data_IF_878832704163
#
_entry.id   IF_878832704163
#
_cell.length_a   1.000
_cell.length_b   1.000
_cell.length_c   1.000
_cell.angle_alpha   90.00
_cell.angle_beta   90.00
_cell.angle_gamma   90.00
#
_symmetry.space_group_name_H-M   'P 1'
#
loop_
_entity.id
_entity.type
_entity.pdbx_description
1 polymer ?
#
# COMPACT_ATOMS: atom_id res chain seq x y z
N UNK A 1 23.87 -4.55 14.35
CA UNK A 1 22.91 -5.33 13.85
C UNK A 1 22.70 -6.21 12.74
N UNK A 2 21.79 -7.73 12.91
CA UNK A 2 22.10 -8.61 11.46
C UNK A 2 21.02 -8.31 10.91
N UNK A 3 21.30 -8.17 9.69
CA UNK A 3 20.12 -8.08 8.47
C UNK A 3 18.64 -8.55 8.54
N UNK A 4 18.43 -9.70 9.41
CA UNK A 4 17.69 -10.35 10.33
C UNK A 4 16.53 -9.24 10.74
N UNK A 5 17.38 -8.64 12.00
CA UNK A 5 17.00 -7.66 12.92
C UNK A 5 15.77 -6.70 12.38
N UNK A 6 16.74 -5.59 11.65
CA UNK A 6 16.20 -5.33 10.50
C UNK A 6 14.66 -5.14 9.73
N UNK A 7 15.60 -6.24 9.24
CA UNK A 7 14.02 -7.01 8.28
C UNK A 7 12.85 -7.17 9.30
N UNK A 8 12.94 -7.94 10.58
CA UNK A 8 11.98 -8.21 11.44
C UNK A 8 11.81 -6.60 12.31
N UNK A 9 12.22 -5.82 12.13
CA UNK A 9 11.87 -4.38 12.53
C UNK A 9 10.90 -3.38 11.65
N UNK A 10 11.60 -3.52 10.42
CA UNK A 10 10.93 -3.03 9.07
C UNK A 10 9.24 -3.66 8.80
N UNK A 11 9.36 -4.91 9.16
CA UNK A 11 8.08 -5.73 8.85
C UNK A 11 7.63 -5.79 9.94
N UNK A 12 7.35 -4.84 11.19
CA UNK A 12 6.25 -4.59 12.10
C UNK A 12 5.96 -3.08 12.61
N UNK A 13 6.72 -2.44 11.48
CA UNK A 13 6.08 -0.99 11.60
C UNK A 13 4.40 -1.06 10.72
N UNK A 14 3.78 0.01 11.29
CA UNK A 14 2.38 0.45 10.30
C UNK A 14 2.30 1.44 9.36
N UNK A 15 1.91 0.98 8.22
CA UNK A 15 2.41 1.52 6.95
C UNK A 15 0.59 2.34 6.88
N UNK A 16 0.75 3.38 6.36
CA UNK A 16 -0.97 4.03 6.69
C UNK A 16 -1.08 4.10 5.00
N UNK A 17 -2.40 4.03 4.70
CA UNK A 17 -2.64 3.83 3.16
C UNK A 17 -2.11 4.91 2.37
N UNK A 18 -2.22 4.15 0.90
CA UNK A 18 -1.52 5.17 -0.04
C UNK A 18 -2.39 5.04 -0.80
N UNK A 19 -2.48 6.17 -1.67
CA UNK A 19 -3.37 6.85 -2.99
C UNK A 19 -2.90 6.51 -4.38
N UNK A 20 -3.46 6.81 -5.28
CA UNK A 20 -2.44 6.57 -6.44
C UNK A 20 -2.00 8.36 -6.74
N UNK A 21 -0.59 8.12 -7.79
CA UNK A 21 0.34 9.18 -8.11
C UNK A 21 -0.60 9.33 -9.34
N UNK A 22 -1.55 10.77 -9.27
CA UNK A 22 -1.89 11.09 -10.75
C UNK A 22 -1.37 12.74 -11.12
N UNK A 23 -1.31 13.66 -11.96
CA UNK A 23 -0.70 14.80 -12.44
C UNK A 23 0.08 15.40 -11.20
N UNK A 24 1.11 14.35 -10.54
CA UNK A 24 1.97 15.27 -9.46
C UNK A 24 1.16 15.37 -8.09
N UNK A 25 0.17 14.86 -8.01
CA UNK A 25 -0.51 14.48 -6.55
C UNK A 25 -0.98 12.74 -6.09
N UNK A 26 -0.84 12.62 -5.07
CA UNK A 26 -1.90 11.85 -4.41
C UNK A 26 -3.01 11.67 -4.51
N UNK A 27 -3.91 10.98 -4.86
CA UNK A 27 -5.56 11.20 -4.53
C UNK A 27 -6.20 10.25 -3.98
N UNK A 28 -6.84 9.26 -4.00
CA UNK A 28 -7.81 8.10 -3.91
C UNK A 28 -8.54 8.04 -5.27
N UNK A 29 -8.65 6.53 -5.65
CA UNK A 29 -9.36 6.09 -6.89
C UNK A 29 -10.83 7.09 -7.28
N UNK A 30 -11.53 7.39 -8.23
CA UNK A 30 -12.31 8.13 -8.11
C UNK A 30 -13.64 6.95 -7.53
N UNK A 31 -13.49 5.46 -7.69
CA UNK A 31 -14.28 4.66 -7.25
C UNK A 31 -14.37 4.67 -5.55
N UNK A 32 -13.76 5.51 -5.08
CA UNK A 32 -12.80 5.17 -4.06
C UNK A 32 -12.86 3.53 -2.99
N UNK A 33 -12.62 2.64 -4.17
CA UNK A 33 -12.36 1.26 -3.98
C UNK A 33 -10.81 1.54 -3.61
N UNK A 34 -10.17 0.45 -2.73
CA UNK A 34 -9.26 -0.19 -2.10
C UNK A 34 -8.68 -1.59 -1.78
N UNK A 35 -7.44 -1.89 -2.51
CA UNK A 35 -7.13 -3.33 -2.24
C UNK A 35 -5.98 -3.45 -0.81
N UNK A 36 -5.95 -4.46 -0.82
CA UNK A 36 -5.39 -4.72 0.35
C UNK A 36 -3.95 -5.35 0.06
N UNK A 37 -2.68 -4.85 0.76
CA UNK A 37 -1.43 -5.23 0.42
C UNK A 37 -1.45 -6.61 1.52
N UNK A 38 -0.82 -7.56 1.02
CA UNK A 38 -0.63 -9.09 1.45
C UNK A 38 0.84 -9.27 1.49
N UNK A 39 1.40 -9.59 2.66
CA UNK A 39 2.48 -9.87 2.90
C UNK A 39 2.57 -11.53 2.54
N UNK A 40 3.86 -12.22 1.33
CA UNK A 40 3.45 -13.54 1.16
C UNK A 40 4.39 -14.20 2.25
N UNK A 41 4.94 -13.70 3.05
CA UNK A 41 5.69 -14.29 4.59
C UNK A 41 4.37 -14.76 5.38
N UNK A 42 3.19 -14.10 5.89
CA UNK A 42 2.65 -15.05 6.64
C UNK A 42 1.35 -14.86 6.56
N UNK A 43 1.11 -14.38 5.32
CA UNK A 43 -0.76 -14.02 4.88
C UNK A 43 -0.99 -12.27 5.73
N UNK A 44 -0.37 -11.58 6.44
CA UNK A 44 -1.06 -10.27 6.84
C UNK A 44 -1.27 -9.40 6.39
N UNK A 45 -2.10 -8.25 6.38
CA UNK A 45 -2.42 -7.56 5.43
C UNK A 45 -1.66 -6.34 6.19
N UNK A 46 -0.99 -5.47 5.40
CA UNK A 46 0.52 -4.43 5.65
C UNK A 46 -0.07 -2.96 5.35
N UNK A 47 -0.68 -2.69 4.43
CA UNK A 47 -1.49 -1.67 4.21
C UNK A 47 -2.47 -1.66 3.34
N UNK A 48 -3.37 -1.19 2.74
CA UNK A 48 -4.35 -1.08 1.60
C UNK A 48 -3.79 0.33 0.46
N UNK A 49 -4.22 0.17 -0.46
CA UNK A 49 -3.90 1.18 -1.52
C UNK A 49 -5.30 1.14 -2.05
N UNK A 50 -5.22 2.59 -3.04
CA UNK A 50 -6.24 2.96 -4.03
C UNK A 50 -6.11 1.89 -4.70
N UNK A 51 -7.69 1.06 -5.20
CA UNK A 51 -7.88 0.55 -6.55
C UNK A 51 -8.23 1.67 -7.67
N UNK A 52 -7.36 2.07 -8.65
CA UNK A 52 -7.55 2.92 -9.73
C UNK A 52 -8.22 2.11 -10.91
N UNK A 53 -9.15 2.28 -11.30
CA UNK A 53 -9.63 1.72 -12.54
C UNK A 53 -10.10 2.29 -13.72
N UNK A 54 -10.27 2.19 -14.46
CA UNK A 54 -10.88 3.04 -15.78
C UNK A 54 -10.54 4.56 -15.71
N UNK A 55 -11.43 5.33 -14.57
CA UNK A 55 -11.92 6.31 -15.37
C UNK A 55 -10.75 7.33 -14.26
N UNK A 56 -9.66 6.67 -13.76
CA UNK A 56 -8.29 7.07 -13.35
C UNK A 56 -7.01 7.26 -14.10
N UNK A 57 -7.51 6.47 -15.21
CA UNK A 57 -6.75 6.30 -16.13
C UNK A 57 -6.95 7.56 -17.52
N UNK A 58 -7.92 7.31 -17.76
CA UNK A 58 -8.94 8.24 -18.97
C UNK A 58 -7.91 10.16 -18.53
#
# INVERSE_FOLDING_TARGET
>A
MSDQSRIDALRAEKLAPRGLFIDGTFRDAVSARRRDVISPIDGRVLTSIAEGDREDVD
#
